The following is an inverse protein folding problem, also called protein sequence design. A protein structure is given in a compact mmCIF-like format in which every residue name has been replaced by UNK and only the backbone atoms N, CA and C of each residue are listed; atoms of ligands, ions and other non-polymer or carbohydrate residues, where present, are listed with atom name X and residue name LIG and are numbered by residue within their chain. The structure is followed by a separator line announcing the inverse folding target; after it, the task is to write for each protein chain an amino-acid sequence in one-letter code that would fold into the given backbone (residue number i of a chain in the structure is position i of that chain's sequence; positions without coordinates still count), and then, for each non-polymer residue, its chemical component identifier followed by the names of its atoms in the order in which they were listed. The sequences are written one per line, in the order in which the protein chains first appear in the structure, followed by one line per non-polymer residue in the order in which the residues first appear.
data_IF_799892859833
#
_entry.id   IF_799892859833
#
_cell.length_a   1.000
_cell.length_b   1.000
_cell.length_c   1.000
_cell.angle_alpha   90.00
_cell.angle_beta   90.00
_cell.angle_gamma   90.00
#
_symmetry.space_group_name_H-M   'P 1'
#
loop_
_entity.id
_entity.type
_entity.pdbx_description
1 polymer ?
#
# COMPACT_ATOMS: atom_id res chain seq x y z
N UNK A 1 27.23 19.31 15.11
CA UNK A 1 26.33 20.18 16.07
C UNK A 1 24.98 19.57 15.99
N UNK A 2 24.43 20.10 14.94
CA UNK A 2 22.93 20.42 14.84
C UNK A 2 22.56 18.78 14.62
N UNK A 3 22.99 18.07 14.11
CA UNK A 3 22.78 16.47 14.00
C UNK A 3 23.07 15.51 14.64
N UNK A 4 23.94 15.83 15.78
CA UNK A 4 24.39 15.00 16.69
C UNK A 4 23.05 14.71 17.70
N UNK A 5 22.32 15.81 18.04
CA UNK A 5 21.70 15.75 19.02
C UNK A 5 20.44 15.01 18.85
N UNK A 6 19.72 14.99 17.54
CA UNK A 6 18.76 14.53 17.02
C UNK A 6 19.29 12.56 16.73
N UNK A 7 20.74 12.58 16.66
CA UNK A 7 20.94 11.10 16.68
C UNK A 7 21.08 10.35 17.91
N UNK A 8 21.74 11.26 18.71
CA UNK A 8 22.11 10.33 20.37
C UNK A 8 20.39 10.42 20.83
N UNK A 9 19.63 11.27 20.25
CA UNK A 9 18.17 11.21 20.98
C UNK A 9 17.35 9.44 20.56
N UNK A 10 17.67 9.45 19.13
CA UNK A 10 17.20 8.41 18.67
C UNK A 10 17.81 7.20 18.57
N UNK A 11 19.15 7.38 18.54
CA UNK A 11 19.80 6.05 19.19
C UNK A 11 19.47 5.49 20.68
N UNK A 12 19.28 6.01 21.77
CA UNK A 12 18.50 6.24 23.04
C UNK A 12 16.98 5.32 22.32
N UNK A 13 16.29 5.80 21.86
CA UNK A 13 14.76 5.84 21.96
C UNK A 13 14.64 4.72 20.75
N UNK A 14 15.27 4.69 20.04
CA UNK A 14 15.09 3.53 18.42
C UNK A 14 16.42 2.63 18.39
N UNK A 15 16.22 1.43 17.22
CA UNK A 15 17.27 0.83 17.34
C UNK A 15 18.28 1.80 16.77
N UNK A 16 19.42 1.26 17.87
CA UNK A 16 20.47 2.34 17.59
C UNK A 16 21.33 2.15 16.22
N UNK A 17 21.45 1.01 15.24
CA UNK A 17 21.74 0.30 14.41
C UNK A 17 21.56 1.34 13.04
N UNK A 18 19.44 1.65 13.86
CA UNK A 18 19.06 3.00 12.00
C UNK A 18 19.65 4.05 12.42
N UNK A 19 19.83 4.31 13.98
CA UNK A 19 19.88 6.06 13.88
C UNK A 19 21.31 6.30 13.62
N UNK A 20 22.46 5.37 13.75
CA UNK A 20 23.86 5.00 13.07
C UNK A 20 24.02 5.47 11.83
N UNK A 21 23.40 5.01 11.09
CA UNK A 21 23.24 5.05 9.67
C UNK A 21 22.88 5.55 9.19
N UNK A 22 21.20 6.25 9.83
CA UNK A 22 20.83 7.92 9.64
C UNK A 22 21.92 9.07 9.80
N UNK A 23 22.68 9.07 10.65
CA UNK A 23 23.33 9.88 10.80
C UNK A 23 25.14 9.58 10.19
N UNK A 24 25.57 8.78 9.67
CA UNK A 24 26.66 8.58 9.40
C UNK A 24 26.28 8.73 7.58
N UNK A 25 24.86 8.32 6.90
CA UNK A 25 24.37 9.35 5.85
C UNK A 25 24.68 10.79 5.44
N UNK A 26 25.10 11.55 6.87
CA UNK A 26 24.64 13.23 6.57
C UNK A 26 25.97 13.17 6.12
N UNK A 27 27.31 12.92 6.43
CA UNK A 27 28.34 13.00 6.38
C UNK A 27 28.87 12.67 4.72
N UNK A 28 28.15 12.07 4.36
CA UNK A 28 28.46 12.06 2.76
C UNK A 28 28.29 12.76 1.83
N UNK A 29 28.82 13.81 1.73
CA UNK A 29 28.77 15.13 0.32
C UNK A 29 27.98 14.76 -0.60
N UNK A 30 28.52 13.71 -1.26
CA UNK A 30 28.18 12.88 -2.56
C UNK A 30 26.76 12.37 -2.60
N UNK A 31 26.01 12.49 -1.79
CA UNK A 31 24.34 12.32 -1.83
C UNK A 31 24.17 13.44 -2.77
N UNK A 32 23.44 12.87 -3.77
CA UNK A 32 22.57 13.32 -5.06
C UNK A 32 21.02 14.04 -4.34
N UNK A 33 20.75 13.10 -3.13
CA UNK A 33 19.12 13.97 -2.78
C UNK A 33 18.38 12.92 -3.23
N UNK A 34 17.12 13.58 -2.94
CA UNK A 34 16.04 12.89 -3.65
C UNK A 34 15.83 13.54 -5.33
N UNK A 35 16.41 12.33 -6.16
CA UNK A 35 16.45 12.32 -7.55
C UNK A 35 15.29 11.26 -8.40
N UNK A 36 15.07 12.01 -9.54
CA UNK A 36 13.42 11.14 -10.13
C UNK A 36 14.12 10.60 -10.72
N UNK A 37 13.46 9.52 -12.07
CA UNK A 37 13.88 8.79 -13.34
C UNK A 37 12.07 8.63 -13.68
N UNK A 38 12.25 8.90 -14.84
CA UNK A 38 10.69 9.19 -15.47
C UNK A 38 11.10 8.09 -16.53
N UNK A 39 10.05 6.70 -17.26
CA UNK A 39 10.09 6.30 -18.39
C UNK A 39 8.91 5.85 -19.12
N UNK A 40 7.84 7.31 -18.53
CA UNK A 40 6.56 7.57 -19.28
C UNK A 40 6.78 8.95 -18.99
N UNK A 41 5.65 10.21 -19.66
CA UNK A 41 4.91 11.25 -19.58
C UNK A 41 4.45 11.13 -18.79
N UNK A 42 4.55 11.73 -17.46
CA UNK A 42 3.80 12.37 -16.56
C UNK A 42 2.40 13.00 -16.76
N UNK A 43 2.56 14.09 -17.89
CA UNK A 43 1.29 15.18 -18.64
C UNK A 43 -0.04 14.35 -19.40
N UNK A 44 0.90 12.97 -19.80
CA UNK A 44 -0.31 11.91 -20.49
C UNK A 44 -1.16 11.90 -19.77
N UNK A 45 -2.55 11.93 -20.13
CA UNK A 45 -3.65 11.36 -20.09
C UNK A 45 -4.32 10.35 -20.18
N UNK A 46 -3.60 9.19 -19.91
CA UNK A 46 -4.05 7.96 -20.62
C UNK A 46 -5.91 7.44 -20.43
N UNK A 47 -6.20 8.11 -19.42
CA UNK A 47 -7.16 8.08 -18.92
C UNK A 47 -7.93 9.16 -19.57
N UNK A 48 -7.82 10.35 -20.07
CA UNK A 48 -8.84 11.06 -20.52
C UNK A 48 -9.57 10.78 -21.92
N UNK A 49 -9.38 9.79 -22.09
CA UNK A 49 -9.81 9.07 -23.49
C UNK A 49 -11.58 8.70 -23.06
N UNK A 50 -11.56 7.44 -22.06
CA UNK A 50 -12.41 7.17 -21.50
C UNK A 50 -13.49 8.19 -20.27
N UNK A 51 -12.92 9.06 -19.67
CA UNK A 51 -13.74 10.19 -18.86
C UNK A 51 -14.19 11.07 -19.74
N UNK A 52 -14.02 11.23 -21.26
CA UNK A 52 -14.82 11.91 -21.86
C UNK A 52 -15.71 11.40 -22.84
N UNK A 53 -16.03 9.65 -22.31
CA UNK A 53 -17.42 9.55 -23.02
C UNK A 53 -18.47 9.29 -21.46
N UNK A 54 -17.77 10.13 -20.61
CA UNK A 54 -18.99 10.37 -19.56
C UNK A 54 -19.26 9.21 -18.70
N UNK A 55 -19.02 7.71 -18.96
CA UNK A 55 -18.77 6.66 -17.96
C UNK A 55 -17.93 6.53 -17.01
N UNK A 56 -19.06 6.39 -16.02
CA UNK A 56 -17.52 6.38 -14.87
C UNK A 56 -17.91 5.33 -13.90
N UNK A 57 -17.10 4.74 -13.69
CA UNK A 57 -17.02 3.25 -13.54
C UNK A 57 -17.08 2.98 -11.70
N UNK A 58 -18.06 2.78 -10.96
CA UNK A 58 -17.72 2.54 -9.00
C UNK A 58 -16.59 1.63 -8.98
N UNK A 59 -16.00 2.77 -7.58
CA UNK A 59 -14.77 2.01 -6.87
C UNK A 59 -15.32 2.39 -5.44
N UNK A 60 -14.92 0.58 -4.81
CA UNK A 60 -15.35 0.72 -3.88
C UNK A 60 -14.13 1.16 -2.60
N UNK A 61 -14.41 2.16 -1.98
CA UNK A 61 -13.45 3.28 -1.41
C UNK A 61 -13.78 2.63 0.29
N UNK A 62 -12.84 1.15 0.32
CA UNK A 62 -13.13 0.72 1.49
C UNK A 62 -12.62 1.10 2.99
N UNK A 63 -12.99 1.44 4.22
CA UNK A 63 -12.91 2.12 5.25
C UNK A 63 -13.56 0.89 6.48
N UNK A 64 -12.99 1.32 7.53
CA UNK A 64 -13.14 0.62 8.85
C UNK A 64 -12.78 2.04 9.90
N UNK A 65 -13.65 1.58 10.90
CA UNK A 65 -13.06 2.31 12.19
C UNK A 65 -11.47 2.59 12.15
N UNK A 66 -11.06 3.42 12.24
CA UNK A 66 -9.46 4.52 12.30
C UNK A 66 -9.11 4.16 11.02
N UNK A 67 -9.73 4.45 9.77
CA UNK A 67 -9.11 4.56 8.61
C UNK A 67 -9.33 5.77 8.39
N UNK A 68 -8.28 6.72 8.08
CA UNK A 68 -8.47 8.23 7.98
C UNK A 68 -7.83 8.38 6.74
N UNK A 69 -7.62 8.02 5.62
CA UNK A 69 -6.60 8.17 4.25
C UNK A 69 -7.70 7.47 3.02
N UNK A 70 -9.22 7.96 3.39
CA UNK A 70 -10.43 7.72 2.56
C UNK A 70 -10.35 8.51 1.15
N UNK A 71 -10.25 9.91 1.87
CA UNK A 71 -11.05 10.86 1.06
C UNK A 71 -9.53 11.47 0.30
N UNK A 72 -8.67 11.46 0.30
CA UNK A 72 -7.17 11.40 -0.81
C UNK A 72 -7.47 10.08 -1.74
N UNK A 73 -7.84 9.12 -1.54
CA UNK A 73 -7.83 7.72 -1.88
C UNK A 73 -9.13 8.00 -3.20
N UNK A 74 -10.10 8.38 -2.51
CA UNK A 74 -11.50 9.09 -3.49
C UNK A 74 -11.30 9.87 -4.21
N UNK A 75 -10.27 11.07 -3.98
CA UNK A 75 -10.09 11.92 -4.86
C UNK A 75 -9.52 11.57 -5.94
N UNK A 76 -8.14 10.40 -5.86
CA UNK A 76 -6.81 10.10 -6.50
C UNK A 76 -7.95 9.45 -7.41
N UNK A 77 -8.85 8.48 -7.13
CA UNK A 77 -9.89 7.97 -8.25
C UNK A 77 -10.55 8.92 -9.47
N UNK A 78 -11.44 9.37 -7.97
CA UNK A 78 -12.25 10.40 -8.91
C UNK A 78 -11.78 11.12 -10.04
N UNK A 79 -10.29 11.74 -10.43
CA UNK A 79 -9.84 12.57 -11.33
C UNK A 79 -9.54 11.49 -12.24
N UNK A 80 -9.10 9.84 -11.89
CA UNK A 80 -8.97 9.31 -13.26
C UNK A 80 -10.17 8.68 -13.68
N UNK A 81 -11.41 9.54 -13.47
CA UNK A 81 -12.76 8.73 -14.01
C UNK A 81 -13.08 8.28 -13.21
N UNK A 82 -13.10 7.67 -11.98
CA UNK A 82 -14.10 6.51 -11.35
C UNK A 82 -15.36 7.71 -10.18
N UNK A 83 -16.19 6.83 -9.91
CA UNK A 83 -17.43 6.86 -9.15
C UNK A 83 -17.10 6.02 -7.65
N UNK A 84 -16.16 7.08 -6.75
CA UNK A 84 -15.76 6.94 -5.67
C UNK A 84 -16.86 6.55 -4.26
N UNK A 85 -16.89 5.52 -4.74
CA UNK A 85 -18.26 5.34 -2.84
C UNK A 85 -17.54 5.13 -2.06
N UNK A 86 -17.95 5.94 -0.69
CA UNK A 86 -17.89 5.37 0.64
C UNK A 86 -17.61 4.31 0.92
N UNK A 87 -17.64 2.77 1.22
CA UNK A 87 -18.03 1.73 1.86
C UNK A 87 -17.41 1.72 3.16
N UNK A 88 -18.16 1.56 4.12
CA UNK A 88 -17.87 1.45 5.56
C UNK A 88 -18.17 -0.09 5.85
N UNK A 89 -17.12 -0.80 6.51
CA UNK A 89 -17.35 -2.07 6.78
C UNK A 89 -18.56 -2.73 7.56
N UNK A 90 -19.44 -1.27 8.05
CA UNK A 90 -20.37 -2.11 8.61
C UNK A 90 -21.44 -1.55 7.74
N UNK A 91 -21.75 -0.89 6.50
CA UNK A 91 -22.11 -1.14 5.56
C UNK A 91 -22.21 -2.38 4.66
N UNK A 92 -21.21 -2.95 4.76
CA UNK A 92 -21.13 -4.56 4.31
C UNK A 92 -21.57 -5.35 5.20
N UNK A 93 -21.58 -5.53 6.66
CA UNK A 93 -21.85 -6.23 7.66
C UNK A 93 -23.13 -6.06 8.21
N UNK A 94 -24.17 -4.78 7.42
CA UNK A 94 -25.30 -4.59 7.73
C UNK A 94 -26.13 -4.81 6.41
N UNK A 95 -25.82 -5.22 4.97
CA UNK A 95 -26.56 -5.52 4.20
C UNK A 95 -26.83 -4.35 2.98
N UNK A 96 -26.28 -3.00 3.81
CA UNK A 96 -26.22 -1.87 2.48
C UNK A 96 -25.86 -2.11 1.62
N UNK A 97 -24.88 -2.32 1.26
CA UNK A 97 -24.12 -2.53 -0.40
C UNK A 97 -23.34 -3.48 -0.28
N UNK A 98 -23.90 -4.26 -1.64
CA UNK A 98 -22.23 -5.18 -1.64
C UNK A 98 -21.62 -4.78 -3.15
N UNK A 99 -20.52 -5.73 -2.64
CA UNK A 99 -19.44 -5.47 -3.96
C UNK A 99 -19.59 -6.61 -4.97
N UNK A 100 -20.66 -6.89 -5.05
CA UNK A 100 -21.53 -7.48 -6.53
C UNK A 100 -20.87 -6.43 -7.69
N UNK A 101 -21.39 -5.15 -7.02
CA UNK A 101 -21.62 -3.96 -7.97
C UNK A 101 -20.65 -3.26 -8.03
N UNK A 102 -19.84 -3.29 -8.39
CA UNK A 102 -17.83 -3.16 -7.98
C UNK A 102 -17.22 -3.83 -8.68
N UNK A 103 -16.49 -3.02 -9.65
CA UNK A 103 -15.29 -3.79 -10.66
C UNK A 103 -13.92 -3.33 -10.06
N UNK A 104 -14.11 -2.62 -9.27
CA UNK A 104 -13.15 -1.80 -8.56
C UNK A 104 -13.28 -1.46 -6.98
N UNK A 105 -12.10 -2.18 -6.07
CA UNK A 105 -12.57 -1.93 -5.05
C UNK A 105 -10.99 -1.34 -3.96
N UNK A 106 -10.89 -0.76 -3.48
CA UNK A 106 -9.26 0.08 -2.70
C UNK A 106 -9.59 0.32 -1.31
N UNK A 107 -8.73 -0.52 -0.83
CA UNK A 107 -9.07 -0.76 0.94
C UNK A 107 -7.80 0.64 1.57
N UNK A 108 -8.10 1.33 2.02
CA UNK A 108 -7.66 2.84 2.26
C UNK A 108 -6.70 2.44 3.84
N UNK A 109 -5.81 3.37 3.58
CA UNK A 109 -4.67 3.55 4.92
C UNK A 109 -5.32 4.17 6.24
N UNK A 110 -4.79 4.04 6.84
CA UNK A 110 -4.77 4.86 8.46
C UNK A 110 -4.57 3.69 9.64
N UNK A 111 -5.19 3.65 11.03
CA UNK A 111 -4.58 2.94 12.10
C UNK A 111 -6.15 2.24 12.29
N UNK A 112 -6.85 1.35 11.39
CA UNK A 112 -7.66 0.41 11.98
C UNK A 112 -7.79 -0.50 13.30
N UNK A 113 -8.65 -0.40 14.40
CA UNK A 113 -8.88 -0.72 15.47
C UNK A 113 -7.36 -0.29 16.74
N UNK A 114 -6.97 0.74 15.94
CA UNK A 114 -5.70 1.24 16.37
C UNK A 114 -4.48 0.86 16.12
N UNK A 115 -4.38 -0.16 15.36
CA UNK A 115 -3.12 -1.41 15.14
C UNK A 115 -3.42 -2.33 16.09
N UNK A 116 -4.01 -2.68 17.20
CA UNK A 116 -4.21 -3.16 18.36
C UNK A 116 -4.22 -4.19 17.99
N UNK A 117 -3.85 -5.70 18.04
CA UNK A 117 -3.70 -6.87 18.00
C UNK A 117 -2.89 -7.29 16.50
N UNK A 118 -2.40 -6.59 16.20
CA UNK A 118 -1.57 -6.30 14.35
C UNK A 118 -2.40 -4.86 13.98
N UNK A 119 -1.63 -4.80 13.23
CA UNK A 119 -1.83 -3.93 11.91
C UNK A 119 -2.04 -4.28 10.78
N UNK A 120 -3.82 -4.45 10.22
CA UNK A 120 -4.70 -4.61 9.65
C UNK A 120 -4.90 -6.32 10.09
N UNK A 121 -5.09 -6.72 11.16
CA UNK A 121 -5.24 -7.89 11.52
C UNK A 121 -6.83 -7.64 12.12
N UNK A 122 -7.12 -6.65 12.72
CA UNK A 122 -8.41 -6.62 13.49
C UNK A 122 -9.52 -6.47 12.06
N UNK A 123 -9.03 -5.69 11.04
CA UNK A 123 -10.05 -5.68 10.40
C UNK A 123 -10.23 -7.03 8.93
N UNK A 124 -9.22 -7.72 9.04
CA UNK A 124 -9.02 -8.57 8.11
C UNK A 124 -9.61 -9.96 8.73
N UNK A 125 -9.35 -10.12 10.42
CA UNK A 125 -10.33 -10.49 11.27
C UNK A 125 -12.53 -10.75 11.42
N UNK A 126 -12.23 -9.75 11.13
CA UNK A 126 -13.62 -9.02 11.20
C UNK A 126 -14.25 -9.70 10.18
N UNK A 127 -13.72 -9.82 8.85
CA UNK A 127 -13.91 -10.30 7.50
C UNK A 127 -14.27 -11.27 7.41
N UNK A 128 -13.13 -12.21 7.73
CA UNK A 128 -13.04 -13.88 8.62
C UNK A 128 -13.81 -14.41 8.83
N UNK A 129 -14.05 -13.54 9.77
CA UNK A 129 -14.82 -14.25 10.96
C UNK A 129 -16.54 -14.03 10.91
N UNK A 130 -16.78 -13.28 10.00
CA UNK A 130 -18.18 -13.23 9.53
C UNK A 130 -18.32 -13.92 8.05
N UNK A 131 -19.04 -15.01 8.11
CA UNK A 131 -18.99 -16.09 7.02
C UNK A 131 -19.48 -15.30 5.62
N UNK A 132 -20.74 -14.48 5.62
CA UNK A 132 -21.50 -13.60 4.66
C UNK A 132 -20.52 -13.04 4.02
N UNK A 133 -19.67 -11.91 4.51
CA UNK A 133 -18.76 -11.10 4.21
C UNK A 133 -17.78 -11.53 3.78
N UNK A 134 -16.92 -13.10 4.37
CA UNK A 134 -16.00 -13.07 3.59
C UNK A 134 -16.03 -14.04 2.35
N UNK A 135 -17.38 -14.41 2.32
CA UNK A 135 -17.82 -15.03 1.19
C UNK A 135 -18.14 -14.05 -0.03
N UNK A 136 -18.90 -12.70 0.35
CA UNK A 136 -18.37 -11.53 -0.70
C UNK A 136 -16.89 -11.02 -1.53
N UNK A 137 -16.34 -11.27 0.00
CA UNK A 137 -14.66 -10.63 -0.73
C UNK A 137 -13.89 -11.80 -1.73
N UNK A 138 -14.23 -12.83 -1.16
CA UNK A 138 -13.65 -14.04 -1.98
C UNK A 138 -14.35 -14.18 -3.42
N UNK A 139 -15.39 -13.75 -3.26
CA UNK A 139 -16.16 -13.88 -4.57
C UNK A 139 -15.72 -12.35 -5.67
N UNK A 140 -15.45 -11.58 -4.92
CA UNK A 140 -15.22 -10.18 -5.67
C UNK A 140 -13.57 -10.63 -6.26
N UNK A 141 -12.35 -11.43 -5.08
CA UNK A 141 -11.34 -11.47 -5.30
C UNK A 141 -10.97 -12.98 -7.03
N UNK A 142 -12.09 -13.02 -6.58
CA UNK A 142 -12.50 -14.30 -8.02
C UNK A 142 -13.33 -14.01 -9.33
N UNK A 143 -13.86 -12.76 -9.20
CA UNK A 143 -14.57 -12.59 -10.75
C UNK A 143 -13.08 -12.38 -11.49
N UNK A 144 -13.30 -12.84 -12.82
CA UNK A 144 -12.08 -12.16 -13.62
C UNK A 144 -11.51 -10.77 -14.42
N UNK A 145 -12.83 -9.69 -14.36
CA UNK A 145 -12.28 -8.33 -14.40
C UNK A 145 -12.71 -7.56 -12.98
N UNK A 146 -12.23 -7.74 -11.69
CA UNK A 146 -12.06 -7.23 -10.98
C UNK A 146 -10.58 -6.70 -10.67
N UNK A 147 -10.74 -5.03 -9.83
CA UNK A 147 -9.42 -4.83 -9.27
C UNK A 147 -9.54 -4.43 -7.84
N UNK A 148 -8.16 -4.82 -7.14
CA UNK A 148 -7.61 -4.49 -5.57
C UNK A 148 -6.86 -3.62 -5.44
N UNK A 149 -6.79 -2.77 -5.18
CA UNK A 149 -5.86 -1.86 -4.07
C UNK A 149 -5.85 -1.46 -2.35
N UNK A 150 -4.35 -2.58 -2.25
CA UNK A 150 -4.56 -1.92 -0.61
C UNK A 150 -3.06 -1.34 -0.42
N UNK A 151 -3.97 -0.21 0.04
CA UNK A 151 -2.73 0.86 0.44
C UNK A 151 -2.29 1.41 2.31
N UNK A 152 -1.08 0.65 2.38
CA UNK A 152 -0.51 1.16 3.77
C UNK A 152 -1.62 0.15 5.11
N UNK A 153 -2.72 0.69 5.78
CA UNK A 153 -3.06 -0.47 6.43
C UNK A 153 -4.14 -1.17 5.55
N UNK A 154 -4.74 -0.64 4.43
CA UNK A 154 -5.11 -1.82 3.79
C UNK A 154 -4.06 -2.96 2.62
N UNK A 155 -2.88 -2.56 2.95
CA UNK A 155 -2.37 -3.53 1.60
C UNK A 155 -1.94 -4.64 3.51
N UNK A 156 -1.95 -4.57 4.66
CA UNK A 156 -1.23 -5.00 5.49
C UNK A 156 -3.04 -5.51 5.94
N UNK A 157 -4.18 -5.45 5.71
CA UNK A 157 -5.22 -6.00 5.97
C UNK A 157 -5.15 -7.26 4.62
N UNK A 158 -5.04 -6.82 3.41
CA UNK A 158 -5.51 -7.40 2.09
C UNK A 158 -3.94 -8.76 2.57
N UNK A 159 -3.03 -8.57 2.86
CA UNK A 159 -1.38 -9.99 3.28
C UNK A 159 -2.44 -11.00 3.82
N UNK A 160 -3.04 -10.10 5.02
CA UNK A 160 -4.28 -10.85 6.28
C UNK A 160 -5.42 -11.84 5.62
N UNK A 161 -5.97 -11.43 4.20
CA UNK A 161 -7.17 -11.87 3.57
C UNK A 161 -6.36 -12.87 3.12
N UNK A 162 -5.23 -13.21 2.55
CA UNK A 162 -4.14 -13.98 1.90
C UNK A 162 -5.16 -14.95 0.98
N UNK A 163 -5.81 -16.32 1.92
CA UNK A 163 -6.66 -17.15 1.90
C UNK A 163 -7.78 -17.08 0.92
N UNK A 164 -8.32 -15.97 1.00
CA UNK A 164 -9.53 -15.23 -0.17
C UNK A 164 -9.10 -14.74 -1.44
N UNK A 165 -7.61 -14.86 -1.64
CA UNK A 165 -6.72 -13.65 -2.41
C UNK A 165 -5.88 -14.69 -3.51
N UNK A 166 -6.91 -15.14 -4.95
CA UNK A 166 -6.23 -16.08 -5.77
C UNK A 166 -4.67 -15.64 -6.29
N UNK A 167 -3.49 -16.38 -6.31
CA UNK A 167 -2.46 -15.91 -6.25
C UNK A 167 -1.56 -15.46 -5.15
N UNK A 168 -1.82 -14.81 -4.14
CA UNK A 168 -1.28 -14.28 -2.84
C UNK A 168 -0.57 -15.45 -2.28
N UNK A 169 -0.15 -16.70 -1.99
CA UNK A 169 0.07 -17.70 -1.77
C UNK A 169 1.55 -16.98 -1.20
N UNK A 170 2.51 -16.44 -1.83
CA UNK A 170 3.61 -16.00 -1.62
C UNK A 170 3.87 -14.70 -0.68
N UNK A 171 2.70 -14.04 -0.50
CA UNK A 171 2.58 -12.55 0.25
C UNK A 171 3.04 -12.44 1.45
N UNK A 172 4.19 -11.87 1.40
CA UNK A 172 4.58 -11.45 2.75
C UNK A 172 3.64 -11.24 4.00
N UNK A 173 3.91 -11.29 5.15
CA UNK A 173 3.53 -10.69 6.02
C UNK A 173 4.84 -9.03 6.84
N UNK A 174 3.26 -8.19 6.90
CA UNK A 174 4.29 -6.62 7.54
C UNK A 174 3.81 -6.79 8.79
N UNK A 175 5.14 -6.88 9.19
CA UNK A 175 5.78 -6.28 10.75
C UNK A 175 6.23 -5.32 10.98
N UNK A 176 6.07 -4.84 12.74
CA UNK A 176 6.79 -3.85 13.17
C UNK A 176 8.74 -3.86 12.44
N UNK A 177 8.83 -2.33 12.40
CA UNK A 177 9.68 -1.75 11.55
C UNK A 177 11.40 -2.34 12.28
N UNK A 178 12.17 -2.45 11.40
CA UNK A 178 13.57 -2.35 11.75
C UNK A 178 14.18 -1.20 12.93
N UNK A 179 13.57 0.09 12.58
CA UNK A 179 13.92 1.20 13.33
C UNK A 179 13.15 1.03 15.14
N UNK A 180 12.13 -0.18 14.89
CA UNK A 180 11.32 -0.03 16.06
C UNK A 180 10.80 0.89 16.43
N UNK A 181 10.10 1.91 15.69
CA UNK A 181 9.75 3.48 15.26
C UNK A 181 8.30 3.28 13.90
N UNK A 182 7.25 4.72 14.22
CA UNK A 182 6.39 5.08 12.88
C UNK A 182 7.83 6.06 12.22
N UNK A 183 7.89 5.54 11.22
CA UNK A 183 8.48 6.44 9.79
C UNK A 183 7.72 7.17 8.95
N UNK A 184 7.47 8.21 9.20
CA UNK A 184 7.06 9.59 7.97
C UNK A 184 8.08 9.71 7.62
N UNK A 185 8.37 9.50 6.22
CA UNK A 185 9.16 9.88 5.62
C UNK A 185 9.03 10.39 3.90
N UNK A 186 9.76 10.63 3.50
CA UNK A 186 9.06 11.21 1.95
C UNK A 186 10.95 10.05 1.08
N UNK A 187 10.62 8.78 0.94
CA UNK A 187 11.34 8.33 0.42
C UNK A 187 11.46 8.00 -1.07
N UNK A 188 13.12 7.60 -1.34
CA UNK A 188 12.71 7.15 -2.93
C UNK A 188 12.04 5.51 -3.19
N UNK A 189 11.44 5.30 -4.62
CA UNK A 189 11.51 4.21 -5.01
C UNK A 189 11.15 3.58 -6.14
N UNK A 190 11.69 2.89 -6.73
CA UNK A 190 11.82 2.52 -7.72
C UNK A 190 10.71 1.23 -8.42
N UNK A 191 10.19 1.25 -9.44
CA UNK A 191 8.96 0.49 -9.89
C UNK A 191 9.67 -0.43 -10.72
N UNK A 192 10.04 -1.84 -10.14
CA UNK A 192 10.46 -2.89 -10.50
C UNK A 192 9.54 -3.77 -11.54
N UNK A 193 10.42 -4.64 -12.32
CA UNK A 193 9.55 -6.08 -13.12
C UNK A 193 8.97 -6.85 -11.59
N UNK A 194 7.40 -7.08 -12.89
CA UNK A 194 6.82 -8.22 -11.74
C UNK A 194 6.13 -8.58 -12.52
N UNK A 195 5.72 -10.10 -12.37
CA UNK A 195 4.64 -10.81 -13.11
C UNK A 195 3.04 -10.19 -12.32
N UNK A 196 2.49 -10.62 -13.15
CA UNK A 196 0.98 -9.39 -13.91
C UNK A 196 0.32 -8.79 -12.62
N UNK A 197 0.76 -7.60 -12.84
CA UNK A 197 -0.22 -6.40 -12.04
C UNK A 197 -0.70 -5.06 -13.18
N UNK A 198 -1.90 -5.26 -13.22
CA UNK A 198 -2.86 -4.72 -14.40
C UNK A 198 -2.34 -2.85 -13.99
N UNK A 199 -1.80 -2.70 -13.14
CA UNK A 199 -1.81 -1.25 -12.31
C UNK A 199 -0.26 -0.91 -12.83
N UNK A 200 0.77 -1.32 -13.15
CA UNK A 200 1.78 -1.26 -14.04
C UNK A 200 1.67 -0.66 -15.09
N UNK A 201 0.56 -1.23 -16.13
CA UNK A 201 0.47 -0.45 -17.10
C UNK A 201 0.14 0.74 -17.47
N UNK A 202 0.08 1.26 -15.99
CA UNK A 202 0.08 2.98 -15.55
C UNK A 202 1.12 3.41 -14.87
N UNK A 203 2.42 2.56 -14.70
CA UNK A 203 3.47 3.05 -13.92
C UNK A 203 4.51 2.19 -14.48
N UNK A 204 5.12 3.21 -15.25
CA UNK A 204 6.23 2.40 -16.52
C UNK A 204 7.75 2.11 -15.76
N UNK A 205 8.11 0.70 -15.87
CA UNK A 205 9.18 -0.10 -15.36
C UNK A 205 10.28 0.72 -15.76
N UNK A 206 11.36 0.96 -14.65
CA UNK A 206 12.36 1.52 -13.94
C UNK A 206 12.39 3.21 -13.80
N UNK A 207 10.88 3.40 -13.29
CA UNK A 207 10.53 5.12 -12.91
C UNK A 207 11.54 4.76 -11.51
N UNK A 208 12.18 5.94 -11.10
CA UNK A 208 12.68 6.15 -9.75
C UNK A 208 11.98 7.17 -9.41
N UNK A 209 10.64 6.84 -8.43
CA UNK A 209 9.65 8.51 -7.85
C UNK A 209 10.44 8.64 -6.24
N UNK A 210 9.34 10.15 -6.03
CA UNK A 210 9.17 10.00 -4.47
C UNK A 210 7.89 9.58 -3.64
N UNK A 211 7.76 9.03 -2.88
CA UNK A 211 6.88 8.08 -2.03
C UNK A 211 6.70 8.97 -0.79
N UNK A 212 5.89 9.38 -0.70
CA UNK A 212 5.46 9.79 0.94
C UNK A 212 4.85 8.39 1.98
N UNK A 213 5.86 7.83 2.63
CA UNK A 213 5.38 6.93 3.77
C UNK A 213 5.24 7.28 5.14
N UNK A 214 4.58 6.79 5.98
CA UNK A 214 4.03 7.11 7.53
C UNK A 214 3.08 5.88 7.80
N UNK A 215 4.19 5.16 8.48
CA UNK A 215 3.87 3.32 8.74
C UNK A 215 4.68 2.86 10.04
N UNK A 216 4.19 2.80 11.04
CA UNK A 216 4.35 1.97 12.39
C UNK A 216 5.25 0.78 11.95
N UNK A 217 4.35 -0.27 10.67
CA UNK A 217 4.71 -1.79 10.70
C UNK A 217 4.95 -2.12 9.27
N UNK A 218 5.77 -2.14 8.34
CA UNK A 218 5.90 -2.16 6.98
C UNK A 218 7.12 -3.64 6.71
N UNK A 219 7.92 -3.53 7.86
CA UNK A 219 8.99 -5.03 7.55
C UNK A 219 7.92 -6.22 6.99
N UNK A 220 8.50 -6.26 5.96
CA UNK A 220 8.15 -7.58 4.94
C UNK A 220 8.88 -8.62 5.75
N UNK A 221 8.17 -9.60 6.45
CA UNK A 221 8.83 -10.78 7.66
C UNK A 221 9.61 -12.12 6.94
N UNK A 222 9.26 -11.97 5.44
CA UNK A 222 10.06 -13.02 4.39
C UNK A 222 10.39 -12.67 3.29
N UNK A 223 11.74 -11.84 3.60
CA UNK A 223 12.61 -11.69 2.53
C UNK A 223 14.08 -12.53 2.35
N UNK A 224 14.02 -13.86 1.85
CA UNK A 224 14.37 -14.91 1.77
C UNK A 224 14.46 -15.66 0.97
N UNK A 225 15.25 -15.12 -0.61
CA UNK A 225 15.66 -15.70 -1.15
C UNK A 225 16.48 -14.96 -2.50
N UNK A 226 18.07 -15.10 -2.38
CA UNK A 226 18.97 -15.14 -3.23
C UNK A 226 20.04 -13.39 -2.92
N UNK A 227 20.61 -13.48 -2.31
CA UNK A 227 22.11 -12.64 -2.04
C UNK A 227 23.08 -12.83 -2.90
N UNK A 228 22.94 -11.59 -3.49
CA UNK A 228 24.55 -11.28 -4.60
C UNK A 228 24.03 -9.72 -4.74
N UNK A 229 25.42 -9.69 -3.60
CA UNK A 229 27.03 -8.51 -3.66
C UNK A 229 25.73 -7.09 -3.73
N UNK A 230 26.80 -6.15 -2.48
CA UNK A 230 27.52 -4.58 -2.49
C UNK A 230 25.55 -3.98 -3.08
N UNK A 231 25.76 -3.06 -1.37
CA UNK A 231 25.32 -1.38 -2.01
C UNK A 231 23.71 -1.34 -2.47
N UNK A 232 22.58 -2.09 -2.37
CA UNK A 232 21.13 -1.66 -2.16
C UNK A 232 20.58 -1.79 -0.96
N UNK A 233 20.15 -0.69 -0.59
CA UNK A 233 19.18 -0.72 0.30
C UNK A 233 17.61 -0.70 -0.33
N UNK A 234 17.39 -2.29 0.96
CA UNK A 234 16.03 -2.86 0.23
C UNK A 234 15.12 -2.14 0.53
N UNK A 235 14.07 -2.70 -0.86
CA UNK A 235 11.88 -2.39 -0.32
C UNK A 235 11.62 -3.00 -1.67
N UNK A 236 10.91 -3.83 -1.59
CA UNK A 236 9.89 -4.34 -2.76
C UNK A 236 8.95 -3.62 -1.99
N UNK A 237 8.14 -2.26 -2.48
CA UNK A 237 6.92 -1.28 -2.50
C UNK A 237 5.80 -2.50 -2.78
N UNK A 238 5.35 -2.61 -1.60
CA UNK A 238 4.01 -3.42 -1.86
C UNK A 238 3.06 -2.66 -1.87
N UNK A 239 2.75 -2.26 -3.06
CA UNK A 239 1.50 -2.18 -4.22
C UNK A 239 1.17 -3.74 -4.79
N UNK A 240 0.53 -4.55 -3.89
CA UNK A 240 0.05 -5.75 -4.51
C UNK A 240 -1.64 -5.40 -4.66
N UNK A 241 -1.90 -5.47 -6.41
CA UNK A 241 -2.71 -5.66 -6.76
C UNK A 241 -2.85 -7.23 -7.71
N UNK A 242 -4.01 -7.35 -7.68
CA UNK A 242 -4.93 -8.59 -8.14
C UNK A 242 -5.41 -8.81 -9.09
N UNK A 243 -4.95 -8.86 -10.55
CA UNK A 243 -5.76 -9.11 -11.46
C UNK A 243 -5.60 -10.48 -11.38
N UNK A 244 -7.33 -11.30 -11.65
CA UNK A 244 -7.37 -12.38 -11.90
C UNK A 244 -7.42 -12.57 -13.50
N UNK A 245 -6.55 -13.55 -13.75
CA UNK A 245 -6.32 -13.83 -14.89
C UNK A 245 -7.26 -14.99 -15.40
#
# INVERSE_FOLDING_TARGET
MVAETTWQMQRLRDNPACADQEHEAKANDADPGLNVKLSFDINDDVAAPYIATGARPKVAVLREQGVNSHVEMAAAFHRAGFDAIDVHMSDLLAGRTGLGDFHALVACGGFSYGDVLGAGEGWAKSILFNERVRDEFATFFHRPQTLALGVCNGCQMMSNLRELIPGSDLWPRFVRNQSDRFEARFSLVEVTQSHPCCWKAWLAHGCRLRSPTAKVRWKCATARIWLSWRAKVWWRCASWITSAK
#
